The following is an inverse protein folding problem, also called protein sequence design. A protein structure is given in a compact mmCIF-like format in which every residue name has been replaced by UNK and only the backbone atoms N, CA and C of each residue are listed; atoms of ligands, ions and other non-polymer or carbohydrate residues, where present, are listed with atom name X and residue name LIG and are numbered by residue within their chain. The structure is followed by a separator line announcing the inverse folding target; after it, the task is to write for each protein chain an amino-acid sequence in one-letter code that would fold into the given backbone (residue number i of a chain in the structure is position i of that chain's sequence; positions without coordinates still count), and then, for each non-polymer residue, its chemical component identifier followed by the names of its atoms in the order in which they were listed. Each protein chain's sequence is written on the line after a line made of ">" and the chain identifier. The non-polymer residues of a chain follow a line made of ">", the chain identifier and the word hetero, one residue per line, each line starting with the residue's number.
data_IF_690810366013
#
_entry.id   IF_690810366013
#
_cell.length_a   1.000
_cell.length_b   1.000
_cell.length_c   1.000
_cell.angle_alpha   90.00
_cell.angle_beta   90.00
_cell.angle_gamma   90.00
#
_symmetry.space_group_name_H-M   'P 1'
#
loop_
_entity.id
_entity.type
_entity.pdbx_description
1 polymer ?
#
# COMPACT_ATOMS: atom_id res chain seq x y z
N UNK A 1 -25.68 -16.35 -24.12
CA UNK A 1 -26.11 -15.67 -23.03
C UNK A 1 -24.94 -14.50 -23.57
N UNK A 2 -24.80 -13.48 -23.40
CA UNK A 2 -24.40 -12.07 -23.11
C UNK A 2 -23.22 -11.99 -22.85
N UNK A 3 -21.74 -12.06 -22.84
CA UNK A 3 -20.26 -12.63 -22.08
C UNK A 3 -19.98 -11.59 -21.53
N UNK A 4 -20.38 -9.78 -21.88
CA UNK A 4 -20.61 -8.92 -21.00
C UNK A 4 -21.30 -9.14 -19.20
N UNK A 5 -22.37 -9.77 -19.99
CA UNK A 5 -23.59 -10.14 -18.77
C UNK A 5 -22.91 -11.20 -17.87
N UNK A 6 -22.53 -12.00 -18.23
CA UNK A 6 -21.67 -13.36 -16.76
C UNK A 6 -20.32 -12.49 -16.33
N UNK A 7 -19.79 -11.84 -16.96
CA UNK A 7 -18.94 -11.10 -16.05
C UNK A 7 -19.17 -9.68 -15.00
N UNK A 8 -20.16 -9.29 -15.17
CA UNK A 8 -20.73 -8.70 -14.45
C UNK A 8 -21.18 -9.18 -13.29
N UNK A 9 -22.14 -10.56 -13.31
CA UNK A 9 -22.57 -11.35 -13.01
C UNK A 9 -21.48 -11.49 -11.77
N UNK A 10 -20.35 -12.10 -12.15
CA UNK A 10 -19.57 -12.81 -11.60
C UNK A 10 -18.48 -11.71 -10.69
N UNK A 11 -18.47 -10.48 -11.42
CA UNK A 11 -17.86 -9.18 -10.10
C UNK A 11 -18.97 -9.04 -9.26
N UNK A 12 -20.03 -8.68 -9.29
CA UNK A 12 -20.94 -8.50 -8.25
C UNK A 12 -21.30 -9.98 -7.33
N UNK A 13 -21.16 -11.20 -7.86
CA UNK A 13 -21.02 -12.27 -6.77
C UNK A 13 -19.73 -11.99 -5.85
N UNK A 14 -18.57 -11.72 -6.62
CA UNK A 14 -17.11 -11.18 -5.76
C UNK A 14 -17.06 -10.48 -5.06
N UNK A 15 -17.97 -8.85 -5.14
CA UNK A 15 -18.72 -8.09 -4.12
C UNK A 15 -19.37 -8.44 -3.52
N UNK A 16 -20.20 -9.35 -3.10
CA UNK A 16 -21.01 -9.60 -1.81
C UNK A 16 -19.70 -10.47 -1.31
N UNK A 17 -19.11 -11.28 -1.97
CA UNK A 17 -18.40 -12.40 -1.02
C UNK A 17 -17.32 -11.49 -0.22
N UNK A 18 -16.82 -10.49 -0.92
CA UNK A 18 -15.84 -9.71 -0.14
C UNK A 18 -16.32 -8.85 1.18
N UNK A 19 -17.87 -8.34 0.98
CA UNK A 19 -18.78 -7.69 1.90
C UNK A 19 -19.29 -8.78 3.08
N UNK A 20 -19.13 -9.56 2.72
CA UNK A 20 -19.40 -11.24 3.79
C UNK A 20 -18.28 -11.12 4.97
N UNK A 21 -17.13 -11.27 4.05
CA UNK A 21 -16.24 -11.80 5.11
C UNK A 21 -15.26 -10.37 5.39
N UNK A 22 -15.94 -9.57 5.01
CA UNK A 22 -15.73 -8.21 5.61
C UNK A 22 -16.40 -7.78 7.51
N UNK A 23 -17.50 -8.49 7.35
CA UNK A 23 -18.38 -8.44 8.41
C UNK A 23 -17.98 -9.85 8.95
N UNK A 24 -17.85 -10.81 8.92
CA UNK A 24 -17.58 -12.38 9.44
C UNK A 24 -15.75 -12.26 9.80
N UNK A 25 -14.84 -11.25 9.79
CA UNK A 25 -13.78 -11.24 9.71
C UNK A 25 -13.32 -10.15 10.11
N UNK A 26 -14.25 -9.30 10.74
CA UNK A 26 -13.96 -7.79 11.06
C UNK A 26 -12.77 -8.10 12.51
N UNK A 27 -13.11 -8.99 13.34
CA UNK A 27 -11.83 -9.05 14.64
C UNK A 27 -10.63 -10.10 14.22
N UNK A 28 -10.82 -10.26 13.77
CA UNK A 28 -9.46 -11.37 12.49
C UNK A 28 -8.51 -9.67 11.64
N UNK A 29 -9.08 -8.74 11.91
CA UNK A 29 -8.43 -7.86 10.96
C UNK A 29 -8.27 -8.21 9.28
N UNK A 30 -9.61 -8.15 8.58
CA UNK A 30 -9.62 -8.70 6.96
C UNK A 30 -9.14 -7.26 6.04
N UNK A 31 -7.88 -7.81 5.59
CA UNK A 31 -7.35 -6.96 4.58
C UNK A 31 -7.73 -6.99 2.87
N UNK A 32 -8.14 -8.43 2.89
CA UNK A 32 -9.12 -8.38 1.49
C UNK A 32 -9.08 -9.89 1.47
N UNK A 33 -9.42 -10.53 -0.11
CA UNK A 33 -9.55 -11.42 -0.87
C UNK A 33 -9.31 -11.86 -2.07
N UNK A 34 -8.44 -12.92 -2.21
CA UNK A 34 -7.90 -13.23 -3.53
C UNK A 34 -8.95 -14.63 -4.05
N UNK A 35 -9.81 -14.63 -5.43
CA UNK A 35 -10.96 -15.29 -5.37
C UNK A 35 -10.07 -15.88 -7.43
N UNK A 36 -9.76 -17.30 -6.89
CA UNK A 36 -9.16 -18.02 -8.03
C UNK A 36 -10.82 -18.90 -8.26
N UNK A 37 -11.13 -18.74 -9.50
CA UNK A 37 -11.79 -20.09 -10.10
C UNK A 37 -11.11 -20.92 -10.93
N UNK A 38 -11.53 -22.26 -10.51
CA UNK A 38 -11.06 -23.24 -11.30
C UNK A 38 -12.26 -24.69 -11.75
N UNK A 39 -12.26 -25.39 -12.68
CA UNK A 39 -13.24 -25.99 -13.08
C UNK A 39 -13.34 -27.34 -11.57
N UNK A 40 -12.30 -27.55 -10.86
CA UNK A 40 -11.96 -28.16 -9.85
C UNK A 40 -12.94 -27.87 -8.70
N UNK A 41 -12.64 -26.49 -8.45
CA UNK A 41 -13.18 -25.81 -7.85
C UNK A 41 -12.74 -24.25 -7.17
N UNK A 42 -13.30 -23.58 -5.90
CA UNK A 42 -12.97 -21.89 -5.69
C UNK A 42 -11.68 -21.92 -5.13
N UNK A 43 -10.58 -21.34 -4.82
CA UNK A 43 -9.32 -21.29 -4.29
C UNK A 43 -9.68 -19.84 -3.63
N UNK A 44 -10.01 -19.47 -2.32
CA UNK A 44 -10.08 -18.40 -1.55
C UNK A 44 -8.61 -17.91 -0.61
N UNK A 45 -7.91 -17.21 -1.35
CA UNK A 45 -6.30 -16.83 -0.59
C UNK A 45 -7.12 -15.31 0.45
N UNK A 46 -7.34 -15.38 1.51
CA UNK A 46 -7.60 -14.36 2.09
C UNK A 46 -6.33 -13.58 3.25
N UNK A 47 -6.34 -12.68 3.34
CA UNK A 47 -5.19 -11.32 3.70
C UNK A 47 -5.73 -11.16 5.00
N UNK A 48 -4.92 -11.54 6.40
CA UNK A 48 -5.87 -11.12 7.44
C UNK A 48 -4.44 -10.93 8.32
N UNK A 49 -4.83 -10.38 9.42
CA UNK A 49 -3.83 -9.34 10.38
C UNK A 49 -3.69 -10.48 11.60
N UNK A 50 -4.50 -11.79 11.70
CA UNK A 50 -4.52 -12.60 12.98
C UNK A 50 -5.02 -13.80 12.66
N UNK A 51 -4.34 -14.40 11.90
CA UNK A 51 -4.77 -15.96 10.90
C UNK A 51 -5.69 -16.71 12.13
N UNK A 52 -4.95 -17.02 13.10
CA UNK A 52 -5.51 -17.90 14.29
C UNK A 52 -7.09 -17.64 15.04
N UNK A 53 -7.42 -16.30 14.44
CA UNK A 53 -8.91 -16.63 14.71
C UNK A 53 -9.60 -16.96 13.48
N UNK A 54 -8.96 -16.75 12.18
CA UNK A 54 -9.76 -17.36 11.61
C UNK A 54 -10.06 -18.89 11.53
N UNK A 55 -8.47 -19.31 11.71
CA UNK A 55 -8.44 -20.77 11.84
C UNK A 55 -9.43 -21.38 12.82
N UNK A 56 -9.49 -20.95 14.01
CA UNK A 56 -10.27 -21.40 15.01
C UNK A 56 -9.51 -22.51 15.62
N UNK A 57 -10.26 -22.95 17.16
CA UNK A 57 -9.18 -24.17 17.64
C UNK A 57 -9.87 -25.63 16.52
N UNK A 58 -8.53 -25.90 16.39
CA UNK A 58 -8.85 -27.62 15.86
C UNK A 58 -9.37 -27.14 13.99
N UNK A 59 -9.37 -25.94 13.44
CA UNK A 59 -9.80 -25.82 11.95
C UNK A 59 -11.45 -25.60 12.27
N UNK A 60 -11.94 -24.83 13.29
CA UNK A 60 -13.80 -25.22 13.30
C UNK A 60 -13.94 -24.03 12.57
N UNK A 61 -13.40 -23.08 12.48
CA UNK A 61 -13.18 -21.32 11.68
C UNK A 61 -13.73 -22.01 10.67
N UNK A 62 -12.87 -22.45 10.02
CA UNK A 62 -12.27 -22.61 8.56
C UNK A 62 -13.69 -23.19 7.94
N UNK A 63 -14.07 -24.75 8.73
CA UNK A 63 -14.79 -25.27 8.41
C UNK A 63 -16.12 -24.75 8.13
N UNK A 64 -16.54 -23.43 9.17
CA UNK A 64 -17.58 -22.90 9.10
C UNK A 64 -17.77 -21.89 8.28
N UNK A 65 -16.89 -21.20 8.17
CA UNK A 65 -16.70 -20.16 7.12
C UNK A 65 -17.20 -20.97 5.72
N UNK A 66 -16.68 -22.90 5.07
CA UNK A 66 -16.69 -23.15 4.10
C UNK A 66 -17.75 -23.32 3.94
N UNK A 67 -18.80 -23.67 5.20
CA UNK A 67 -20.29 -24.29 5.52
C UNK A 67 -20.88 -22.95 4.67
N UNK A 68 -20.82 -21.70 5.58
CA UNK A 68 -21.18 -20.54 4.83
C UNK A 68 -21.64 -20.23 3.80
N UNK A 69 -20.21 -20.29 3.02
CA UNK A 69 -20.08 -19.90 1.55
C UNK A 69 -20.51 -21.22 0.48
N UNK A 70 -20.70 -21.94 0.83
CA UNK A 70 -20.97 -23.10 -0.07
C UNK A 70 -22.85 -23.15 -0.03
N UNK A 71 -23.24 -22.58 1.19
CA UNK A 71 -24.67 -22.77 1.55
C UNK A 71 -25.04 -20.98 0.99
N UNK A 72 -24.47 -20.17 1.38
CA UNK A 72 -24.87 -18.79 1.08
C UNK A 72 -24.56 -18.35 -1.18
N UNK A 73 -23.31 -18.81 -1.21
CA UNK A 73 -22.81 -18.90 -2.53
C UNK A 73 -22.41 -19.48 -3.18
N UNK A 74 -23.20 -20.63 -3.03
CA UNK A 74 -22.92 -22.04 -4.23
C UNK A 74 -22.03 -22.36 -4.56
N UNK A 75 -20.95 -21.92 -3.64
CA UNK A 75 -19.60 -22.34 -4.00
C UNK A 75 -19.73 -23.62 -4.07
N UNK A 76 -18.74 -24.16 -5.63
CA UNK A 76 -18.31 -25.70 -5.59
C UNK A 76 -17.12 -25.81 -4.53
N UNK A 77 -16.58 -26.59 -3.99
CA UNK A 77 -15.59 -27.33 -3.39
C UNK A 77 -14.65 -25.34 -2.71
N UNK A 78 -15.15 -24.95 -2.34
CA UNK A 78 -14.30 -23.73 -1.78
C UNK A 78 -13.19 -24.09 -0.91
N UNK A 79 -11.80 -23.77 -1.34
CA UNK A 79 -10.58 -23.55 -0.62
C UNK A 79 -10.04 -22.51 -0.07
N UNK A 80 -10.18 -22.53 1.51
CA UNK A 80 -9.74 -21.29 2.24
C UNK A 80 -7.85 -21.29 2.35
N UNK A 81 -7.30 -20.62 2.00
CA UNK A 81 -5.92 -20.31 2.08
C UNK A 81 -6.02 -19.21 3.26
N UNK A 82 -5.50 -19.30 4.51
CA UNK A 82 -5.32 -17.79 5.19
C UNK A 82 -3.68 -17.55 5.21
N UNK A 83 -3.32 -16.25 5.00
CA UNK A 83 -2.53 -15.40 4.45
C UNK A 83 -2.13 -14.44 5.76
N UNK A 84 -1.42 -14.38 6.17
CA UNK A 84 -0.46 -12.83 7.18
C UNK A 84 -0.22 -11.99 6.18
N UNK A 85 -0.84 -10.74 7.20
CA UNK A 85 0.06 -9.41 6.55
C UNK A 85 1.28 -8.97 6.78
N UNK A 86 2.62 -8.86 6.62
CA UNK A 86 3.01 -8.66 7.04
C UNK A 86 3.31 -7.13 7.64
N UNK A 87 2.79 -5.79 7.22
CA UNK A 87 2.42 -4.91 7.21
C UNK A 87 1.46 -4.21 7.39
N UNK A 88 0.34 -4.57 8.71
CA UNK A 88 -1.04 -4.51 8.38
C UNK A 88 -1.83 -2.88 8.18
N UNK A 89 -0.19 -2.17 8.53
CA UNK A 89 -0.61 -0.54 8.84
C UNK A 89 -0.34 0.06 7.55
N UNK A 90 -0.35 -0.41 6.24
CA UNK A 90 0.04 -0.31 4.77
C UNK A 90 -1.34 -0.17 4.24
N UNK A 91 -2.32 -1.62 4.80
CA UNK A 91 -3.98 -1.65 4.47
C UNK A 91 -4.85 -0.48 4.91
N UNK A 92 -5.48 0.04 3.64
CA UNK A 92 -6.51 0.87 4.36
C UNK A 92 -7.44 0.12 5.01
N UNK A 93 -8.40 -1.03 4.43
CA UNK A 93 -9.22 -2.01 5.10
C UNK A 93 -8.90 -1.71 6.77
N UNK A 94 -8.24 -2.22 6.86
CA UNK A 94 -7.28 -2.86 8.17
C UNK A 94 -7.44 -1.57 9.33
N UNK A 95 -6.86 -0.36 8.68
CA UNK A 95 -6.88 0.63 9.57
C UNK A 95 -7.89 1.70 9.68
N UNK A 96 -8.75 1.47 8.64
CA UNK A 96 -10.69 1.96 8.65
C UNK A 96 -10.72 1.61 10.01
N UNK A 97 -10.82 -0.12 10.20
CA UNK A 97 -11.50 -0.74 10.86
C UNK A 97 -10.81 -0.44 12.23
N UNK A 98 -10.14 -0.14 12.16
CA UNK A 98 -8.98 0.12 13.65
C UNK A 98 -9.40 1.48 14.09
N UNK A 99 -9.54 2.46 13.30
CA UNK A 99 -10.66 3.89 14.02
C UNK A 99 -11.38 3.59 14.48
N UNK A 100 -12.75 3.02 13.67
CA UNK A 100 -13.71 2.33 14.03
C UNK A 100 -13.86 2.12 15.36
N UNK A 101 -13.24 0.55 15.55
CA UNK A 101 -13.68 0.11 16.77
C UNK A 101 -12.69 1.05 18.10
N UNK A 102 -11.97 1.83 17.37
CA UNK A 102 -11.25 3.09 18.59
C UNK A 102 -12.58 4.47 18.72
N UNK A 103 -13.16 4.46 17.85
CA UNK A 103 -14.32 5.02 18.40
C UNK A 103 -15.60 4.81 18.93
N UNK A 104 -16.01 3.57 18.58
CA UNK A 104 -16.92 2.39 18.86
C UNK A 104 -16.41 2.40 20.59
N UNK A 105 -15.24 2.44 20.80
CA UNK A 105 -14.85 2.65 22.47
C UNK A 105 -14.64 4.11 23.38
N UNK A 106 -15.60 4.77 21.96
CA UNK A 106 -15.32 6.02 23.02
C UNK A 106 -14.28 7.23 22.73
N UNK A 107 -13.24 6.69 22.27
CA UNK A 107 -11.76 7.45 22.31
C UNK A 107 -12.53 9.16 20.89
N UNK A 108 -11.84 9.74 21.27
CA UNK A 108 -12.11 10.99 20.43
C UNK A 108 -11.69 11.16 18.94
N UNK A 109 -12.64 11.04 18.16
CA UNK A 109 -12.37 10.87 16.85
C UNK A 109 -11.09 11.54 15.99
N UNK A 110 -10.89 12.74 16.70
CA UNK A 110 -9.63 13.59 16.29
C UNK A 110 -8.28 12.82 16.97
N UNK A 111 -8.38 11.99 18.41
CA UNK A 111 -6.96 11.56 18.82
C UNK A 111 -7.12 10.44 18.29
N UNK A 112 -8.26 9.03 17.69
CA UNK A 112 -8.20 8.66 16.63
C UNK A 112 -7.51 8.54 15.81
N UNK A 113 -7.86 9.48 14.98
CA UNK A 113 -7.07 10.17 13.36
C UNK A 113 -5.75 10.42 13.42
N UNK A 114 -5.42 11.30 14.16
CA UNK A 114 -4.00 11.63 14.16
C UNK A 114 -3.12 10.39 14.91
N UNK A 115 -3.64 9.47 15.50
CA UNK A 115 -3.06 8.84 15.85
C UNK A 115 -2.64 7.69 15.02
N UNK A 116 -3.75 7.65 14.02
CA UNK A 116 -3.27 6.48 13.16
C UNK A 116 -3.00 7.35 11.65
N UNK A 117 -2.74 8.27 11.28
CA UNK A 117 -2.02 9.15 10.47
C UNK A 117 -0.44 9.10 10.93
N UNK A 118 0.03 8.96 12.32
CA UNK A 118 1.28 8.64 12.54
C UNK A 118 1.88 7.75 12.67
N UNK A 119 1.00 6.52 12.81
CA UNK A 119 1.02 5.10 12.86
C UNK A 119 1.02 4.49 11.33
N UNK A 120 0.67 4.72 10.32
CA UNK A 120 0.86 4.56 9.46
C UNK A 120 1.86 5.14 8.56
N UNK A 121 2.42 6.62 8.90
CA UNK A 121 3.46 6.91 8.36
C UNK A 121 5.08 6.53 8.97
N UNK A 122 5.17 5.93 10.23
CA UNK A 122 6.21 5.78 11.25
C UNK A 122 6.31 4.06 10.28
N UNK A 123 4.98 3.45 9.44
CA UNK A 123 5.50 2.01 8.76
C UNK A 123 5.50 2.61 7.33
N UNK A 124 6.41 3.46 7.35
CA UNK A 124 7.22 4.08 5.95
C UNK A 124 6.10 4.17 5.00
N UNK A 125 4.79 4.76 4.93
CA UNK A 125 3.70 5.57 3.83
C UNK A 125 4.56 6.74 3.22
N UNK A 126 4.08 7.14 1.80
CA UNK A 126 4.79 8.26 1.15
C UNK A 126 3.61 9.18 1.60
N UNK A 127 2.42 8.96 2.40
CA UNK A 127 1.06 9.89 2.28
C UNK A 127 -0.24 9.10 2.79
N UNK A 128 -0.58 10.02 3.73
CA UNK A 128 -1.82 9.34 4.60
C UNK A 128 -3.07 10.15 4.41
N UNK A 129 -4.26 10.38 4.08
CA UNK A 129 -5.01 11.06 4.14
C UNK A 129 -6.19 10.43 5.52
N UNK A 130 -7.00 10.99 5.79
CA UNK A 130 -8.30 10.52 6.70
C UNK A 130 -9.00 11.44 6.57
N UNK A 131 -10.24 10.77 6.49
CA UNK A 131 -11.52 11.69 6.01
C UNK A 131 -12.85 11.27 7.22
N UNK A 132 -12.84 11.85 8.33
CA UNK A 132 -14.14 11.36 9.26
C UNK A 132 -15.40 12.43 9.32
N UNK A 133 -16.33 11.51 8.40
CA UNK A 133 -17.58 12.80 7.64
C UNK A 133 -18.80 12.14 9.00
N UNK A 134 -19.56 12.89 9.46
CA UNK A 134 -21.13 12.54 10.61
C UNK A 134 -21.11 14.21 11.09
N UNK A 135 -22.07 13.88 12.43
CA UNK A 135 -22.36 14.08 13.21
C UNK A 135 -21.32 14.57 14.05
N UNK A 136 -19.99 15.17 14.00
CA UNK A 136 -18.75 15.15 15.01
C UNK A 136 -18.73 15.76 16.28
N UNK A 137 -19.45 16.88 16.11
CA UNK A 137 -19.52 18.06 17.69
C UNK A 137 -20.55 18.57 17.60
N UNK A 138 -21.70 19.19 16.60
CA UNK A 138 -23.18 18.96 17.02
C UNK A 138 -24.22 18.03 16.09
N UNK A 139 -25.50 17.96 15.90
CA UNK A 139 -26.44 17.65 15.17
C UNK A 139 -26.55 18.08 13.75
N UNK A 140 -25.28 19.23 13.72
CA UNK A 140 -25.09 19.10 11.66
C UNK A 140 -23.77 18.31 11.31
N UNK A 141 -23.82 17.84 10.09
CA UNK A 141 -23.28 17.23 9.74
C UNK A 141 -22.13 17.90 9.28
N UNK A 142 -20.81 17.46 9.63
CA UNK A 142 -19.53 17.96 9.01
C UNK A 142 -18.49 16.84 8.38
N UNK A 143 -17.52 17.11 8.03
CA UNK A 143 -15.99 16.45 8.04
C UNK A 143 -15.13 16.95 8.20
N UNK A 144 -13.92 16.20 9.13
CA UNK A 144 -12.78 17.10 8.71
C UNK A 144 -11.34 15.67 8.61
N UNK A 145 -10.64 16.57 8.19
CA UNK A 145 -9.67 15.90 6.84
C UNK A 145 -8.21 15.99 7.81
N UNK A 146 -7.43 14.83 7.66
CA UNK A 146 -6.11 14.80 8.65
C UNK A 146 -5.66 14.16 7.16
N UNK A 147 -4.56 14.85 7.05
CA UNK A 147 -3.32 14.73 6.13
C UNK A 147 -1.52 14.58 6.69
N UNK A 148 -0.95 13.86 5.99
CA UNK A 148 0.85 13.65 6.15
C UNK A 148 1.11 12.75 5.35
N UNK A 149 2.54 13.46 4.76
CA UNK A 149 3.26 13.90 3.90
C UNK A 149 2.41 13.78 2.08
N UNK A 150 3.05 13.31 1.40
CA UNK A 150 2.59 13.33 -0.01
C UNK A 150 1.22 12.27 -0.82
N UNK A 151 0.40 12.68 -1.00
CA UNK A 151 -0.42 11.74 -1.81
C UNK A 151 -1.19 12.36 -3.03
N UNK A 152 -0.62 11.70 -4.23
CA UNK A 152 -1.24 11.90 -5.80
C UNK A 152 -2.86 12.07 -5.78
N UNK A 153 -3.35 12.73 -6.08
CA UNK A 153 -4.83 13.03 -6.17
C UNK A 153 -5.81 12.86 -7.49
N UNK A 154 -4.49 12.75 -8.58
CA UNK A 154 -5.09 12.54 -10.31
C UNK A 154 -3.92 11.89 -10.37
N UNK A 155 -4.61 11.17 -11.80
CA UNK A 155 -4.07 10.55 -12.86
C UNK A 155 -3.81 8.98 -12.71
N UNK A 156 -3.01 8.51 -13.67
CA UNK A 156 -2.42 7.24 -13.34
C UNK A 156 -1.77 6.75 -12.18
N UNK A 157 -0.96 7.70 -11.31
CA UNK A 157 -0.31 7.57 -10.74
C UNK A 157 -1.24 7.64 -9.50
N UNK A 158 -2.38 8.43 -9.06
CA UNK A 158 -3.53 7.65 -8.27
C UNK A 158 -3.46 6.69 -8.09
N UNK A 159 -4.23 6.17 -9.10
CA UNK A 159 -4.74 5.06 -9.17
C UNK A 159 -3.69 3.44 -8.90
N UNK A 160 -2.58 3.73 -8.93
CA UNK A 160 -1.78 2.40 -8.97
C UNK A 160 -0.88 2.74 -7.23
N UNK A 161 -0.86 4.30 -6.77
CA UNK A 161 -0.10 4.26 -5.70
C UNK A 161 -1.01 4.37 -4.50
N UNK A 162 -2.15 4.59 -4.54
CA UNK A 162 -3.44 5.25 -3.38
C UNK A 162 -4.24 3.84 -3.41
N UNK A 163 -4.18 3.36 -2.55
CA UNK A 163 -5.32 2.73 -1.81
C UNK A 163 -6.00 3.04 -0.78
N UNK A 164 -7.24 3.00 -0.96
CA UNK A 164 -8.68 3.32 -0.52
C UNK A 164 -8.99 2.74 0.74
N UNK A 165 -9.59 2.56 1.67
CA UNK A 165 -10.45 2.22 2.62
C UNK A 165 -11.29 2.91 3.43
N UNK A 166 -12.97 2.40 3.09
CA UNK A 166 -13.79 2.88 3.57
C UNK A 166 -14.94 2.03 4.87
N UNK A 167 -14.90 2.68 6.20
CA UNK A 167 -15.58 2.04 7.05
C UNK A 167 -16.33 2.73 7.30
N UNK A 168 -18.00 2.50 7.97
CA UNK A 168 -18.90 2.65 9.05
C UNK A 168 -18.66 2.64 10.46
N UNK A 169 -19.25 3.96 11.47
CA UNK A 169 -19.44 3.52 12.66
C UNK A 169 -20.60 4.19 13.07
N UNK A 170 -21.35 3.40 13.69
CA UNK A 170 -22.65 3.96 14.58
C UNK A 170 -22.29 4.06 15.77
N UNK A 171 -22.47 5.50 16.36
CA UNK A 171 -22.20 6.18 17.51
C UNK A 171 -23.77 6.65 17.72
N UNK A 172 -23.77 6.66 19.33
CA UNK A 172 -24.83 7.52 20.20
C UNK A 172 -25.17 8.55 19.01
N UNK A 173 -24.89 9.29 18.44
CA UNK A 173 -25.25 10.43 17.51
C UNK A 173 -25.67 10.12 15.59
N UNK A 174 -25.78 8.91 15.68
CA UNK A 174 -26.08 8.35 14.91
C UNK A 174 -24.76 7.74 14.10
N UNK A 175 -24.70 7.83 12.45
CA UNK A 175 -23.92 7.17 11.57
C UNK A 175 -22.29 8.05 11.15
N UNK A 176 -21.60 7.88 11.45
CA UNK A 176 -20.08 8.35 10.77
C UNK A 176 -19.51 7.37 9.82
N UNK A 177 -19.02 8.29 8.68
CA UNK A 177 -18.06 7.55 7.97
C UNK A 177 -16.64 7.57 8.15
N UNK A 178 -15.85 6.73 7.49
CA UNK A 178 -14.09 7.20 7.79
C UNK A 178 -14.07 6.45 6.60
N UNK A 179 -12.96 7.74 5.70
CA UNK A 179 -12.47 7.44 4.74
C UNK A 179 -11.31 7.26 4.93
N UNK A 180 -10.29 6.32 4.48
CA UNK A 180 -8.41 6.37 4.48
C UNK A 180 -7.82 6.29 3.12
N UNK A 181 -7.07 7.02 2.72
CA UNK A 181 -6.26 6.85 1.49
C UNK A 181 -4.73 6.84 2.11
N UNK A 182 -4.19 5.51 1.64
CA UNK A 182 -2.94 5.29 1.93
C UNK A 182 -1.91 5.39 0.62
N UNK A 183 -1.06 6.39 0.21
CA UNK A 183 0.18 6.29 -0.74
C UNK A 183 1.16 5.40 -0.38
N UNK A 184 1.49 4.54 -1.20
CA UNK A 184 2.31 3.42 -0.83
C UNK A 184 3.97 3.67 -1.56
N UNK A 185 4.91 4.09 -1.12
CA UNK A 185 6.54 4.44 -1.53
C UNK A 185 6.96 3.38 -2.63
N UNK A 186 6.74 2.31 -2.48
CA UNK A 186 7.20 1.23 -3.63
C UNK A 186 6.50 1.25 -4.74
N UNK A 187 4.85 1.90 -4.94
CA UNK A 187 4.68 1.79 -5.96
C UNK A 187 4.98 2.89 -7.09
N UNK A 188 5.34 3.64 -6.27
CA UNK A 188 5.81 5.34 -7.38
C UNK A 188 7.05 4.96 -7.97
N UNK A 189 6.26 4.96 -9.60
CA UNK A 189 7.64 4.79 -10.11
C UNK A 189 8.41 5.86 -10.02
N UNK A 190 10.30 5.80 -10.33
CA UNK A 190 10.85 6.84 -10.42
C UNK A 190 10.27 7.52 -11.48
N UNK A 191 10.27 8.94 -11.26
CA UNK A 191 9.67 10.48 -12.71
C UNK A 191 11.01 10.22 -13.27
N UNK A 192 12.52 9.94 -12.95
CA UNK A 192 13.51 10.02 -14.13
C UNK A 192 14.51 8.86 -13.75
N UNK A 193 14.97 8.05 -14.32
CA UNK A 193 16.23 7.39 -14.30
C UNK A 193 17.46 8.01 -14.89
N UNK A 194 18.23 8.12 -13.96
CA UNK A 194 19.67 9.22 -14.44
C UNK A 194 20.19 7.27 -14.99
N UNK A 195 20.28 7.80 -16.24
CA UNK A 195 21.27 6.86 -17.06
C UNK A 195 22.44 7.10 -16.81
N UNK A 196 23.23 6.33 -16.19
CA UNK A 196 24.50 6.16 -15.69
C UNK A 196 25.63 6.19 -17.40
N UNK A 197 26.00 6.65 -17.92
CA UNK A 197 26.68 6.55 -19.17
C UNK A 197 27.64 5.61 -18.75
N UNK A 198 28.03 4.43 -18.89
CA UNK A 198 29.30 3.70 -18.54
C UNK A 198 30.39 4.29 -19.29
N UNK A 199 30.92 4.89 -18.51
CA UNK A 199 32.07 5.86 -19.28
C UNK A 199 33.56 4.80 -19.94
N UNK A 200 32.87 3.30 -20.37
CA UNK A 200 33.79 3.13 -21.29
C UNK A 200 33.33 3.35 -22.46
N UNK A 201 32.08 3.75 -22.83
CA UNK A 201 31.82 3.83 -24.36
C UNK A 201 32.35 5.26 -24.72
N UNK A 202 32.46 6.11 -23.82
CA UNK A 202 33.47 7.44 -24.36
C UNK A 202 35.34 7.39 -24.71
N UNK A 203 35.36 6.26 -24.62
CA UNK A 203 36.98 6.32 -24.76
C UNK A 203 37.50 5.76 -26.53
N UNK A 204 36.08 5.99 -26.62
CA UNK A 204 36.47 4.50 -28.26
C UNK A 204 36.13 5.55 -29.27
N UNK A 205 35.70 6.85 -29.30
CA UNK A 205 35.59 7.97 -30.43
C UNK A 205 36.59 8.95 -30.46
N UNK A 206 37.53 9.18 -29.43
CA UNK A 206 38.67 10.10 -29.62
C UNK A 206 39.76 9.51 -30.35
N UNK A 207 39.60 8.07 -30.50
CA UNK A 207 41.00 7.56 -31.19
C UNK A 207 40.44 7.50 -32.87
N UNK A 208 40.31 8.20 -33.64
CA UNK A 208 40.14 8.21 -35.30
C UNK A 208 40.23 9.64 -35.34
N UNK A 209 41.17 10.60 -35.24
CA UNK A 209 41.39 11.51 -36.04
C UNK A 209 42.96 12.44 -35.55
N UNK A 210 44.07 11.60 -36.20
CA UNK A 210 44.97 12.57 -35.97
C UNK A 210 46.14 11.75 -36.19
N UNK A 211 46.40 11.47 -37.59
CA UNK A 211 48.00 11.52 -38.08
C UNK A 211 47.90 12.94 -39.20
N UNK A 212 48.78 13.55 -38.95
CA UNK A 212 49.59 14.18 -39.48
C UNK A 212 50.37 15.58 -38.88
N UNK A 213 51.49 15.82 -38.70
CA UNK A 213 52.48 16.91 -39.11
C UNK A 213 53.23 17.03 -37.55
N UNK A 214 54.45 16.69 -37.05
CA UNK A 214 55.88 17.21 -36.64
C UNK A 214 55.05 18.39 -36.11
N UNK A 215 56.38 18.68 -35.03
CA UNK A 215 57.15 19.07 -34.57
C UNK A 215 57.91 19.30 -32.88
N UNK A 216 58.84 18.89 -32.32
CA UNK A 216 59.72 18.96 -31.37
C UNK A 216 59.46 20.18 -30.43
N UNK A 217 59.25 20.19 -29.27
CA UNK A 217 60.16 20.58 -28.23
C UNK A 217 59.86 20.30 -26.73
N UNK A 218 61.07 20.08 -26.20
CA UNK A 218 60.90 19.73 -24.83
C UNK A 218 60.56 20.60 -23.37
N UNK A 219 60.23 19.45 -22.59
CA UNK A 219 60.34 19.76 -21.34
C UNK A 219 58.98 20.17 -20.54
N UNK A 220 59.27 19.10 -19.57
CA UNK A 220 58.82 19.06 -17.70
C UNK A 220 57.52 18.37 -17.65
N UNK A 221 58.09 17.55 -16.69
CA UNK A 221 56.99 16.66 -15.88
C UNK A 221 56.60 17.42 -14.41
N UNK A 222 55.62 18.24 -14.17
CA UNK A 222 55.45 18.20 -12.67
C UNK A 222 54.89 16.89 -11.66
N UNK A 223 55.55 16.45 -10.34
CA UNK A 223 55.44 15.83 -9.81
C UNK A 223 54.18 15.10 -8.87
N UNK A 224 54.19 14.13 -8.58
CA UNK A 224 52.65 13.53 -7.86
C UNK A 224 52.86 13.39 -6.71
N UNK A 225 52.72 14.97 -6.36
CA UNK A 225 52.79 15.13 -4.74
C UNK A 225 51.69 15.79 -4.46
N UNK A 226 50.78 16.42 -5.18
CA UNK A 226 49.67 17.72 -5.01
C UNK A 226 48.16 17.11 -4.81
N UNK A 227 48.12 15.64 -4.73
CA UNK A 227 46.62 15.54 -5.44
C UNK A 227 46.23 14.65 -4.24
N UNK A 228 47.31 14.07 -2.87
CA UNK A 228 47.03 13.87 -1.69
C UNK A 228 46.44 14.89 -0.36
N UNK A 229 46.70 15.68 -0.90
CA UNK A 229 46.42 16.97 0.13
C UNK A 229 44.67 17.40 0.14
N UNK A 230 44.65 17.57 -1.17
CA UNK A 230 43.02 17.98 -1.20
C UNK A 230 41.89 16.84 -0.88
N UNK A 231 42.07 15.58 -0.33
CA UNK A 231 41.17 14.86 -0.24
C UNK A 231 40.87 14.21 1.63
N UNK A 232 41.97 14.69 2.18
CA UNK A 232 41.66 14.56 3.63
C UNK A 232 41.48 15.80 4.22
N UNK A 233 41.26 16.81 4.24
CA UNK A 233 40.41 18.28 4.23
C UNK A 233 38.96 18.01 4.29
N UNK A 234 38.57 17.30 3.35
CA UNK A 234 36.77 16.65 3.26
C UNK A 234 36.20 15.88 4.40
N UNK A 235 36.64 15.18 5.14
CA UNK A 235 36.56 14.48 5.91
C UNK A 235 36.13 14.79 7.49
N UNK A 236 37.17 15.84 7.61
CA UNK A 236 37.12 16.48 9.29
C UNK A 236 35.91 17.71 9.08
N UNK A 237 34.95 17.43 8.46
CA UNK A 237 33.79 18.58 8.52
C UNK A 237 32.58 17.91 8.72
N UNK A 238 32.14 16.50 8.78
CA UNK A 238 31.04 15.79 8.90
C UNK A 238 31.16 15.16 10.13
N UNK A 239 31.92 15.38 11.00
CA UNK A 239 31.67 14.43 12.66
C UNK A 239 30.66 15.47 13.56
#
# INVERSE_FOLDING_TARGET
>A
MNAIKNVVNNNYKNMELDEFLKEELKDAGYGGVDIQKSPLGTKLTLYVTRPGLVIGRKGSGIKDLTSKLEIKYGLVNPQISVVELEIPELNPKIMCNRIAQLIERGTAFRRAALWTVNTIKNAGALGVEVTISGKLRSERAHFEKHSAGVIPKSGNMADRVVKEGITHVLTKMGIMGIRLKIAIKNAVPPEFELMIANSKDSVLIENTNTNDENTNTNDETPSSGEILEKVQVREEVNQ
#
